data_IF_092296705371
#
_entry.id   IF_092296705371
#
_cell.length_a   1.000
_cell.length_b   1.000
_cell.length_c   1.000
_cell.angle_alpha   90.00
_cell.angle_beta   90.00
_cell.angle_gamma   90.00
#
_symmetry.space_group_name_H-M   'P 1'
#
loop_
_entity.id
_entity.type
_entity.pdbx_description
1 polymer ?
#
# COMPACT_ATOMS: atom_id res chain seq x y z
N UNK A 1 -16.06 23.36 -21.06
CA UNK A 1 -14.90 22.97 -21.47
C UNK A 1 -14.22 22.94 -19.88
N UNK A 2 -13.38 21.54 -19.62
CA UNK A 2 -13.51 20.14 -19.70
C UNK A 2 -12.39 19.18 -18.53
N UNK A 3 -13.66 18.85 -17.86
CA UNK A 3 -12.94 18.50 -16.87
C UNK A 3 -12.63 16.48 -17.25
N UNK A 4 -13.36 16.17 -17.86
CA UNK A 4 -12.54 14.91 -18.41
C UNK A 4 -11.51 14.35 -18.91
N UNK A 5 -10.77 15.15 -19.56
CA UNK A 5 -9.31 15.04 -19.60
C UNK A 5 -8.32 15.16 -18.40
N UNK A 6 -8.76 16.05 -17.88
CA UNK A 6 -7.74 16.00 -16.47
C UNK A 6 -8.19 15.01 -15.71
N UNK A 7 -9.32 14.33 -15.47
CA UNK A 7 -9.56 13.05 -14.51
C UNK A 7 -8.90 11.94 -15.51
N UNK A 8 -9.06 11.54 -16.72
CA UNK A 8 -8.21 10.87 -17.44
C UNK A 8 -6.49 10.55 -16.97
N UNK A 9 -5.86 11.92 -17.11
CA UNK A 9 -4.69 12.17 -17.29
C UNK A 9 -4.46 11.56 -15.59
N UNK A 10 -5.23 11.86 -14.47
CA UNK A 10 -4.95 11.70 -13.10
C UNK A 10 -4.75 9.87 -12.86
N UNK A 11 -6.05 9.90 -13.34
CA UNK A 11 -5.56 7.72 -13.33
C UNK A 11 -5.46 7.31 -14.02
N UNK A 12 -4.63 7.95 -14.97
CA UNK A 12 -4.02 6.91 -16.00
C UNK A 12 -1.81 7.37 -15.22
N UNK A 13 -1.79 8.42 -14.55
CA UNK A 13 -1.10 8.52 -13.59
C UNK A 13 -1.08 7.83 -12.21
N UNK A 14 -2.35 7.41 -11.54
CA UNK A 14 -2.46 6.46 -10.64
C UNK A 14 -2.07 5.11 -11.55
N UNK A 15 -2.35 4.32 -12.77
CA UNK A 15 -2.52 3.20 -12.92
C UNK A 15 -0.88 2.80 -13.08
N UNK A 16 -0.12 4.06 -13.66
CA UNK A 16 1.28 3.88 -13.87
C UNK A 16 2.07 3.58 -12.72
N UNK A 17 1.82 3.82 -11.05
CA UNK A 17 2.42 3.94 -10.00
C UNK A 17 1.71 2.25 -8.98
N UNK A 18 0.65 1.47 -9.87
CA UNK A 18 -0.15 0.44 -9.22
C UNK A 18 1.42 -0.50 -9.24
N UNK A 19 1.38 -0.93 -7.94
CA UNK A 19 2.47 -2.15 -7.66
C UNK A 19 1.84 -3.28 -7.14
N UNK A 20 2.07 -4.32 -7.13
CA UNK A 20 1.60 -5.34 -6.76
C UNK A 20 2.34 -6.30 -5.85
N UNK A 21 2.16 -5.87 -4.90
CA UNK A 21 2.98 -6.30 -3.47
C UNK A 21 2.56 -8.03 -3.11
N UNK A 22 3.69 -9.12 -2.80
CA UNK A 22 3.15 -10.04 -2.41
C UNK A 22 3.81 -9.97 -0.50
N UNK A 23 2.97 -11.01 -0.26
CA UNK A 23 3.66 -10.61 1.90
C UNK A 23 3.36 -12.57 2.13
N UNK A 24 4.47 -12.71 2.64
CA UNK A 24 4.41 -13.96 3.62
C UNK A 24 4.66 -13.84 5.17
N UNK A 25 3.64 -14.00 5.92
CA UNK A 25 3.59 -13.71 7.53
C UNK A 25 4.45 -14.41 7.89
N UNK A 26 5.28 -14.31 9.06
CA UNK A 26 6.04 -14.61 9.63
C UNK A 26 5.25 -15.60 11.06
N UNK A 27 4.27 -15.08 11.56
CA UNK A 27 3.09 -16.03 11.77
C UNK A 27 2.48 -17.00 10.48
N UNK A 28 2.61 -18.12 11.09
CA UNK A 28 1.41 -19.06 9.97
C UNK A 28 0.22 -19.90 10.80
N UNK A 29 -0.25 -19.09 12.06
CA UNK A 29 -1.31 -19.91 12.56
C UNK A 29 -2.49 -19.44 11.97
N UNK A 30 -3.38 -20.96 11.84
CA UNK A 30 -4.48 -20.68 11.26
C UNK A 30 -5.62 -20.29 12.71
N UNK A 31 -5.63 -19.48 12.95
CA UNK A 31 -6.72 -18.83 14.43
C UNK A 31 -7.63 -18.21 13.48
N UNK A 32 -7.96 -17.78 12.32
CA UNK A 32 -9.36 -16.93 11.76
C UNK A 32 -8.82 -15.88 12.45
N UNK A 33 -8.15 -15.10 12.88
CA UNK A 33 -8.03 -13.80 13.65
C UNK A 33 -7.42 -12.77 12.32
N UNK A 34 -7.80 -11.43 12.43
CA UNK A 34 -7.70 -10.15 11.68
C UNK A 34 -6.02 -10.17 11.75
N UNK A 35 -5.25 -9.82 10.80
CA UNK A 35 -3.90 -9.44 11.20
C UNK A 35 -3.69 -8.31 10.05
N UNK A 36 -3.27 -7.03 10.71
CA UNK A 36 -2.63 -5.53 10.17
C UNK A 36 -1.56 -5.40 9.09
N UNK A 37 -1.74 -4.91 8.32
CA UNK A 37 -0.62 -4.72 7.11
C UNK A 37 -0.63 -3.24 7.54
N UNK A 38 0.75 -3.14 7.57
CA UNK A 38 0.98 -1.04 7.46
C UNK A 38 2.07 -1.42 6.17
N UNK A 39 1.85 -0.37 5.47
CA UNK A 39 3.04 -0.44 4.52
C UNK A 39 3.63 0.93 4.66
N UNK A 40 4.83 1.26 3.94
CA UNK A 40 5.40 2.91 4.37
C UNK A 40 6.19 2.42 3.50
N UNK A 41 6.08 4.27 2.75
CA UNK A 41 7.43 4.18 2.15
C UNK A 41 8.76 4.68 2.87
N UNK A 42 10.31 3.55 2.79
CA UNK A 42 11.42 4.12 3.04
C UNK A 42 12.11 4.14 2.16
N UNK A 43 13.66 4.90 2.60
CA UNK A 43 14.22 5.35 1.76
C UNK A 43 15.43 3.39 1.65
N UNK A 44 16.47 3.58 1.18
CA UNK A 44 17.40 2.66 0.47
C UNK A 44 18.23 1.87 1.84
N UNK A 45 17.99 2.94 2.82
CA UNK A 45 18.92 2.80 4.31
C UNK A 45 17.75 2.57 5.09
N UNK A 46 16.70 2.12 4.79
CA UNK A 46 15.04 2.01 5.83
C UNK A 46 14.76 3.29 6.46
N UNK A 47 15.54 4.49 6.49
CA UNK A 47 14.91 5.64 7.23
C UNK A 47 13.45 6.02 6.12
N UNK A 48 12.82 6.92 7.00
CA UNK A 48 11.37 7.49 6.09
C UNK A 48 11.34 8.18 5.28
N UNK A 49 10.51 7.51 4.09
CA UNK A 49 10.93 8.45 3.17
C UNK A 49 9.75 9.85 2.99
N UNK A 50 10.95 10.82 2.78
CA UNK A 50 9.98 12.51 2.41
C UNK A 50 9.99 12.82 1.27
N UNK A 51 9.02 13.10 0.75
CA UNK A 51 8.86 13.61 -0.30
C UNK A 51 9.07 15.45 -0.67
N UNK A 52 10.33 15.94 -1.00
CA UNK A 52 10.15 16.98 -1.10
C UNK A 52 10.11 17.83 -2.58
N UNK A 53 9.15 18.88 -2.56
CA UNK A 53 9.19 19.43 -3.85
C UNK A 53 11.08 20.00 -4.73
N UNK A 54 11.26 20.62 -5.78
CA UNK A 54 12.04 21.58 -6.16
C UNK A 54 12.44 22.65 -5.14
N UNK A 55 11.71 23.30 -4.68
CA UNK A 55 11.76 24.20 -3.69
C UNK A 55 12.16 23.50 -2.08
N UNK A 56 12.02 22.45 -1.92
CA UNK A 56 12.63 22.14 -0.44
C UNK A 56 11.25 22.17 0.61
N UNK A 57 10.19 22.17 0.45
CA UNK A 57 8.69 22.00 0.86
C UNK A 57 8.79 20.39 0.80
N UNK A 58 8.28 20.08 2.22
CA UNK A 58 7.78 18.67 2.52
C UNK A 58 6.41 18.22 2.00
N UNK A 59 6.38 17.79 0.81
CA UNK A 59 5.31 16.63 0.92
C UNK A 59 4.53 15.79 0.77
N UNK A 60 2.72 15.51 1.41
CA UNK A 60 2.65 14.64 2.13
C UNK A 60 2.12 13.64 0.68
N UNK A 61 2.49 12.51 0.44
CA UNK A 61 2.42 11.42 0.20
C UNK A 61 1.08 10.07 0.51
N UNK A 62 0.11 9.79 -0.14
CA UNK A 62 -0.88 8.86 0.57
C UNK A 62 -0.40 7.36 0.00
N UNK A 63 -0.75 6.75 0.74
CA UNK A 63 -0.05 4.92 0.30
C UNK A 63 -1.49 4.11 0.99
N UNK A 64 -2.23 4.26 -0.70
CA UNK A 64 -3.42 2.96 -0.95
C UNK A 64 -3.21 1.97 -0.69
N UNK A 65 -3.22 0.92 0.39
CA UNK A 65 -3.05 -0.82 0.39
C UNK A 65 -4.06 -1.03 1.48
N UNK A 66 -4.10 -2.45 1.47
CA UNK A 66 -5.24 -3.26 1.98
C UNK A 66 -4.77 -3.44 3.78
N UNK A 67 -5.57 -3.14 4.25
CA UNK A 67 -5.28 -2.48 6.04
C UNK A 67 -4.95 -3.79 6.76
N UNK A 68 -5.07 -5.21 5.91
CA UNK A 68 -4.91 -5.92 6.34
C UNK A 68 -5.29 -7.64 5.70
N UNK A 69 -5.38 -9.00 6.22
CA UNK A 69 -6.03 -10.01 6.00
C UNK A 69 -6.73 -10.94 7.15
N UNK A 70 -7.78 -11.55 7.02
CA UNK A 70 -8.25 -12.38 8.12
C UNK A 70 -7.17 -14.08 7.67
N UNK A 71 -6.77 -14.44 8.86
CA UNK A 71 -5.72 -15.66 8.67
C UNK A 71 -6.89 -17.27 8.12
N UNK A 72 -6.56 -17.78 7.42
CA UNK A 72 -7.51 -18.55 7.12
C UNK A 72 -7.47 -19.51 8.84
N UNK A 73 -8.96 -19.92 9.09
CA UNK A 73 -9.35 -20.94 10.02
C UNK A 73 -8.51 -22.36 9.24
N UNK A 74 -8.47 -23.29 10.81
CA UNK A 74 -7.70 -24.52 10.57
C UNK A 74 -9.61 -25.65 10.29
N UNK A 75 -9.61 -25.67 9.33
CA UNK A 75 -10.48 -26.76 8.19
C UNK A 75 -10.67 -27.67 10.23
N UNK A 76 -12.18 -27.68 10.23
CA UNK A 76 -13.11 -28.47 11.03
C UNK A 76 -12.96 -29.69 10.69
N UNK A 77 -12.13 -30.65 10.39
CA UNK A 77 -11.99 -32.14 9.61
C UNK A 77 -10.79 -32.11 9.15
N UNK A 78 -10.05 -33.24 10.07
CA UNK A 78 -9.50 -34.36 10.05
C UNK A 78 -10.12 -35.37 10.80
#
# INVERSE_FOLDING_TARGET
EGEMPDVFRSVAGFLRNQYSMAYIPTNRNRDGKFRKIKVELVQADGSPFVLQDQKGKKQKYVVYAREGYIAPKGAVGD
#
